data_IF_048401674927
#
_entry.id   IF_048401674927
#
_cell.length_a   1.000
_cell.length_b   1.000
_cell.length_c   1.000
_cell.angle_alpha   90.00
_cell.angle_beta   90.00
_cell.angle_gamma   90.00
#
_symmetry.space_group_name_H-M   'P 1'
#
loop_
_entity.id
_entity.type
_entity.pdbx_description
1 polymer ?
#
# COMPACT_ATOMS: atom_id res chain seq x y z
N UNK A 1 21.69 -22.49 14.29
CA UNK A 1 22.17 -22.84 12.99
C UNK A 1 21.24 -20.84 12.08
N UNK A 2 21.94 -20.38 11.87
CA UNK A 2 21.47 -19.47 10.86
C UNK A 2 23.10 -18.67 9.88
N UNK A 3 23.48 -19.64 9.21
CA UNK A 3 24.97 -19.01 8.87
C UNK A 3 25.08 -18.44 7.26
N UNK A 4 23.97 -18.20 6.93
CA UNK A 4 24.43 -17.19 5.61
C UNK A 4 22.86 -16.16 5.62
N UNK A 5 22.88 -15.31 6.35
CA UNK A 5 22.16 -14.15 6.01
C UNK A 5 23.25 -12.85 5.33
N UNK A 6 22.89 -12.89 3.89
CA UNK A 6 23.78 -11.78 2.81
C UNK A 6 23.25 -10.84 3.42
N UNK A 7 23.26 -9.76 3.12
CA UNK A 7 23.07 -8.19 3.28
C UNK A 7 22.76 -8.01 2.03
N UNK A 8 21.78 -7.03 1.86
CA UNK A 8 21.47 -5.90 0.56
C UNK A 8 22.20 -5.61 -0.54
N UNK A 9 23.32 -4.87 0.21
CA UNK A 9 24.26 -4.54 -0.27
C UNK A 9 25.61 -4.92 -0.85
N UNK A 10 25.47 -6.15 0.45
CA UNK A 10 26.18 -7.78 -0.76
C UNK A 10 25.67 -8.49 -1.63
N UNK A 11 24.57 -8.07 -2.26
CA UNK A 11 23.90 -8.78 -3.26
C UNK A 11 23.75 -7.38 -4.32
N UNK A 12 24.39 -6.79 -4.02
CA UNK A 12 24.11 -5.49 -4.89
C UNK A 12 22.87 -5.29 -5.71
N UNK A 13 21.80 -5.33 -4.36
CA UNK A 13 20.29 -5.58 -4.84
C UNK A 13 19.44 -4.31 -4.65
N UNK A 14 18.61 -3.63 -5.13
CA UNK A 14 17.86 -2.96 -4.41
C UNK A 14 16.88 -3.45 -3.51
N UNK A 15 17.12 -2.22 -2.34
CA UNK A 15 16.34 -2.59 -0.86
C UNK A 15 14.45 -1.91 -1.51
N UNK A 16 13.87 -2.67 -1.52
CA UNK A 16 12.29 -1.68 -1.70
C UNK A 16 11.66 -2.42 -0.56
N UNK A 17 10.82 -1.29 -0.37
CA UNK A 17 9.82 -0.93 1.28
C UNK A 17 8.21 -1.07 -0.05
N UNK A 18 7.13 -1.70 0.37
CA UNK A 18 5.85 -1.66 -0.17
C UNK A 18 5.00 -1.50 0.95
N UNK A 19 4.53 -0.35 0.51
CA UNK A 19 3.04 -0.28 1.72
C UNK A 19 1.83 0.36 0.55
N UNK A 20 0.28 0.66 1.21
CA UNK A 20 -0.55 1.04 0.75
C UNK A 20 -0.90 2.14 1.75
N UNK A 21 -2.20 3.20 0.54
CA UNK A 21 -2.37 4.42 1.14
C UNK A 21 -3.58 4.52 0.43
N UNK A 22 -4.37 4.75 1.55
CA UNK A 22 -6.29 5.21 1.13
C UNK A 22 -6.74 6.47 1.85
N UNK A 23 -6.88 7.35 0.78
CA UNK A 23 -8.06 8.54 1.12
C UNK A 23 -9.17 8.49 0.57
N UNK A 24 -10.10 8.82 1.74
CA UNK A 24 -11.12 9.41 1.05
C UNK A 24 -11.38 11.14 0.49
N UNK A 25 -11.98 10.74 -0.12
CA UNK A 25 -12.21 12.07 -0.98
C UNK A 25 -13.38 13.07 -0.35
N UNK A 26 -14.10 12.28 0.53
CA UNK A 26 -15.57 13.01 1.65
C UNK A 26 -15.05 13.81 3.03
N UNK A 27 -14.10 15.27 3.17
CA UNK A 27 -14.42 14.75 4.27
C UNK A 27 -15.34 14.84 5.19
N UNK A 28 -15.44 14.12 6.68
CA UNK A 28 -16.12 13.59 7.37
C UNK A 28 -17.06 15.01 7.91
N UNK A 29 -18.30 15.62 7.31
CA UNK A 29 -18.89 16.75 7.73
C UNK A 29 -20.42 16.36 8.21
N UNK A 30 -20.13 17.49 9.33
CA UNK A 30 -21.69 17.54 10.20
C UNK A 30 -22.00 18.90 10.82
N UNK A 31 -23.31 18.72 10.82
CA UNK A 31 -24.07 20.48 10.98
C UNK A 31 -24.53 20.41 12.10
N UNK A 32 -24.39 21.19 13.03
CA UNK A 32 -25.71 21.14 14.20
C UNK A 32 -25.67 22.55 14.90
N UNK A 33 -26.69 22.96 15.59
CA UNK A 33 -27.35 23.99 16.20
C UNK A 33 -27.02 23.58 17.99
N UNK A 34 -26.69 24.37 18.94
CA UNK A 34 -26.93 23.78 19.91
C UNK A 34 -27.10 25.33 20.69
N UNK A 35 -27.14 24.32 22.01
CA UNK A 35 -27.72 25.77 22.78
C UNK A 35 -26.61 26.33 23.90
N UNK A 36 -27.31 27.90 23.83
CA UNK A 36 -26.20 28.60 24.41
C UNK A 36 -25.66 27.96 25.51
N UNK A 37 -24.07 27.73 25.82
CA UNK A 37 -23.89 27.16 27.21
C UNK A 37 -23.67 26.16 27.40
N UNK A 38 -23.60 25.09 26.27
CA UNK A 38 -23.83 23.48 25.85
C UNK A 38 -23.15 23.34 24.87
N UNK A 39 -21.81 22.44 25.52
CA UNK A 39 -21.33 22.09 24.32
C UNK A 39 -22.20 20.59 23.24
N UNK A 40 -22.48 21.08 22.27
CA UNK A 40 -23.00 20.33 21.34
C UNK A 40 -21.65 19.10 20.88
N UNK A 41 -22.38 17.63 20.73
CA UNK A 41 -21.69 16.46 19.88
C UNK A 41 -22.09 15.73 18.44
N UNK A 42 -21.34 15.91 18.07
CA UNK A 42 -21.87 16.06 16.43
C UNK A 42 -20.90 14.39 16.18
N UNK A 43 -21.72 13.43 15.87
CA UNK A 43 -21.60 12.49 14.96
C UNK A 43 -21.32 12.24 13.80
N UNK A 44 -20.67 12.32 12.93
CA UNK A 44 -19.75 12.50 11.39
C UNK A 44 -19.09 11.07 11.37
N UNK A 45 -19.64 10.39 9.92
CA UNK A 45 -19.02 9.28 8.98
C UNK A 45 -18.12 9.58 8.29
N UNK A 46 -16.90 8.72 8.35
CA UNK A 46 -15.72 8.86 7.54
C UNK A 46 -16.24 8.29 5.52
N UNK A 47 -17.43 7.74 5.89
CA UNK A 47 -18.03 6.93 5.11
C UNK A 47 -18.74 7.47 3.43
N UNK A 48 -17.32 7.12 2.61
CA UNK A 48 -17.90 7.89 1.50
C UNK A 48 -17.49 7.02 0.50
N UNK A 49 -18.32 7.66 -1.09
CA UNK A 49 -18.17 6.39 -2.05
C UNK A 49 -16.88 6.57 -2.85
N UNK A 50 -16.66 8.00 -2.50
CA UNK A 50 -15.12 8.34 -3.68
C UNK A 50 -13.90 8.41 -2.84
N UNK A 51 -13.07 7.61 -2.91
CA UNK A 51 -11.45 7.05 -2.77
C UNK A 51 -10.37 7.27 -3.70
N UNK A 52 -9.42 7.62 -3.35
CA UNK A 52 -7.94 7.23 -3.84
C UNK A 52 -7.35 6.14 -3.20
N UNK A 53 -7.04 5.00 -3.68
CA UNK A 53 -5.85 4.66 -3.28
C UNK A 53 -4.94 4.42 -3.76
N UNK A 54 -3.47 4.05 -3.48
CA UNK A 54 -2.69 4.22 -4.05
C UNK A 54 -1.43 2.76 -3.41
N UNK A 55 -0.72 2.08 -3.98
CA UNK A 55 -0.04 1.22 -3.99
C UNK A 55 1.74 1.58 -4.31
N UNK A 56 2.44 1.24 -3.24
CA UNK A 56 4.03 2.23 -3.89
C UNK A 56 5.19 1.63 -3.50
N UNK A 57 6.27 1.63 -3.67
CA UNK A 57 7.32 0.69 -3.87
C UNK A 57 8.59 2.00 -3.57
N UNK A 58 9.46 2.43 -2.56
CA UNK A 58 10.34 2.80 -2.06
C UNK A 58 11.21 2.15 -2.42
N UNK A 59 12.10 2.49 -3.22
CA UNK A 59 13.58 1.50 -3.91
C UNK A 59 14.55 2.41 -3.29
N UNK A 60 15.68 1.73 -2.44
CA UNK A 60 16.65 2.34 -2.16
C UNK A 60 18.20 1.37 -3.15
N UNK A 61 19.41 1.97 -3.25
CA UNK A 61 20.22 1.18 -3.26
C UNK A 61 21.68 2.39 -3.16
N UNK A 62 22.90 1.94 -2.35
CA UNK A 62 24.03 2.65 -2.26
C UNK A 62 24.18 3.30 -3.87
N UNK A 63 24.90 4.45 -3.77
CA UNK A 63 25.55 4.71 -5.22
C UNK A 63 24.16 4.97 -5.84
N UNK A 64 23.10 4.85 -5.84
CA UNK A 64 21.31 5.22 -6.73
C UNK A 64 21.05 6.22 -5.80
N UNK A 65 20.64 6.87 -6.82
CA UNK A 65 19.37 7.75 -6.32
C UNK A 65 18.16 7.01 -6.06
N UNK A 66 17.29 7.51 -4.82
CA UNK A 66 16.07 6.38 -4.42
C UNK A 66 15.05 6.94 -5.37
N UNK A 67 14.33 5.68 -5.89
CA UNK A 67 13.24 5.65 -6.62
C UNK A 67 11.62 5.30 -6.04
N UNK A 68 10.76 5.79 -6.54
CA UNK A 68 9.46 5.76 -5.78
C UNK A 68 8.23 5.40 -7.43
N UNK A 69 8.01 4.22 -7.08
CA UNK A 69 7.24 3.32 -8.15
C UNK A 69 5.90 3.64 -7.35
N UNK A 70 5.06 3.36 -7.81
CA UNK A 70 3.82 3.76 -7.30
C UNK A 70 2.55 3.63 -8.49
N UNK A 71 1.27 3.38 -8.27
CA UNK A 71 -0.01 3.13 -8.77
C UNK A 71 -0.94 3.52 -8.01
N UNK A 72 -2.10 4.37 -8.97
CA UNK A 72 -3.27 5.24 -8.27
C UNK A 72 -4.27 4.10 -9.24
N UNK A 73 -4.95 3.63 -7.56
CA UNK A 73 -6.18 3.42 -8.02
C UNK A 73 -7.55 4.60 -7.64
N UNK A 74 -8.35 4.70 -8.72
CA UNK A 74 -9.33 5.53 -8.13
C UNK A 74 -10.72 5.41 -7.88
N UNK A 75 -11.25 5.29 -6.95
CA UNK A 75 -12.91 4.59 -6.76
C UNK A 75 -13.91 6.35 -7.14
N UNK A 76 -14.60 5.95 -8.29
CA UNK A 76 -15.17 7.09 -8.75
C UNK A 76 -16.81 6.94 -8.27
N UNK A 77 -17.09 5.96 -6.75
CA UNK A 77 -18.61 5.86 -6.79
C UNK A 77 -19.04 4.64 -7.18
N UNK A 78 -20.48 4.57 -6.98
CA UNK A 78 -21.49 3.18 -6.72
C UNK A 78 -21.88 3.37 -8.57
N UNK A 79 -20.91 2.32 -8.91
CA UNK A 79 -21.42 1.70 -10.22
C UNK A 79 -20.95 -0.17 -10.02
N UNK A 80 -22.45 -0.82 -10.41
CA UNK A 80 -22.76 -1.83 -10.64
C UNK A 80 -21.70 -2.34 -11.37
N UNK A 81 -20.55 -3.62 -10.51
CA UNK A 81 -19.70 -4.18 -11.17
C UNK A 81 -18.23 -3.64 -10.44
N UNK A 82 -17.92 -2.05 -10.08
CA UNK A 82 -16.91 -1.28 -9.99
C UNK A 82 -16.03 -1.62 -9.09
N UNK A 83 -14.95 -1.96 -9.42
CA UNK A 83 -13.93 -2.20 -8.41
C UNK A 83 -13.54 -0.54 -7.20
N UNK A 84 -13.86 -1.20 -6.18
CA UNK A 84 -13.06 -0.51 -4.74
C UNK A 84 -12.08 -0.24 -4.67
N UNK A 85 -10.94 -0.71 -4.80
CA UNK A 85 -9.38 -0.78 -4.81
C UNK A 85 -8.28 -1.68 -5.60
N UNK A 86 -7.54 -1.79 -5.02
CA UNK A 86 -6.27 -2.61 -5.48
C UNK A 86 -7.09 -4.23 -6.12
N UNK A 87 -6.50 -4.88 -6.66
CA UNK A 87 -6.40 -6.66 -6.78
C UNK A 87 -5.14 -7.39 -6.82
N UNK A 88 -5.54 -8.40 -6.14
CA UNK A 88 -4.22 -8.96 -6.15
C UNK A 88 -3.49 -8.75 -7.10
N UNK A 89 -3.62 -9.04 -8.41
CA UNK A 89 -2.98 -8.93 -9.92
C UNK A 89 -2.58 -7.58 -10.41
N UNK A 90 -2.74 -6.28 -9.24
CA UNK A 90 -2.63 -5.18 -9.69
C UNK A 90 -1.61 -5.10 -8.40
N UNK A 91 -1.77 -5.44 -7.12
CA UNK A 91 -0.43 -6.18 -6.47
C UNK A 91 0.38 -6.99 -7.23
N UNK A 92 0.38 -7.97 -7.84
CA UNK A 92 1.78 -8.31 -8.03
C UNK A 92 2.24 -7.43 -9.65
N UNK A 93 1.79 -6.64 -10.30
CA UNK A 93 2.19 -6.06 -11.66
C UNK A 93 2.99 -4.71 -10.67
N UNK A 94 2.93 -4.25 -9.54
CA UNK A 94 3.45 -3.55 -8.91
C UNK A 94 5.52 -3.73 -8.60
N UNK A 95 6.03 -4.85 -7.76
CA UNK A 95 6.86 -5.43 -7.81
C UNK A 95 7.62 -6.00 -9.48
N UNK A 96 6.33 -6.53 -10.02
CA UNK A 96 7.13 -6.82 -11.61
C UNK A 96 7.81 -5.59 -12.20
N UNK A 97 6.69 -4.55 -11.99
CA UNK A 97 7.09 -3.51 -13.10
C UNK A 97 8.13 -2.53 -12.57
N UNK A 98 8.77 -2.70 -11.15
CA UNK A 98 9.84 -2.07 -10.35
C UNK A 98 11.15 -3.23 -10.75
N UNK A 99 10.84 -4.41 -10.93
CA UNK A 99 11.94 -5.32 -10.91
C UNK A 99 12.73 -4.87 -12.74
N UNK A 100 11.93 -4.53 -13.31
CA UNK A 100 12.28 -4.14 -14.97
C UNK A 100 12.81 -2.92 -14.76
N UNK A 101 12.09 -2.06 -14.15
CA UNK A 101 12.33 -0.85 -13.90
C UNK A 101 13.80 -0.37 -13.33
N UNK A 102 14.19 -1.14 -12.59
CA UNK A 102 15.03 -1.01 -11.59
C UNK A 102 16.56 -1.92 -12.37
N UNK A 103 16.68 -2.62 -13.04
CA UNK A 103 17.57 -3.30 -13.93
C UNK A 103 18.36 -4.60 -13.07
N UNK A 104 17.60 -4.89 -12.15
CA UNK A 104 18.89 -5.67 -11.12
C UNK A 104 17.89 -6.66 -10.02
N UNK A 105 18.65 -6.88 -9.55
CA UNK A 105 18.23 -7.58 -8.28
C UNK A 105 17.15 -7.10 -6.96
N UNK A 106 16.11 -7.46 -6.54
CA UNK A 106 15.22 -6.63 -5.83
C UNK A 106 15.07 -7.37 -4.63
N UNK A 107 15.21 -6.96 -3.04
CA UNK A 107 14.64 -7.40 -1.92
C UNK A 107 13.57 -6.37 -1.59
N UNK A 108 12.70 -7.08 -1.84
CA UNK A 108 11.22 -6.50 -1.12
C UNK A 108 10.89 -6.74 0.40
N UNK A 109 10.72 -5.99 0.90
CA UNK A 109 9.87 -6.00 2.41
C UNK A 109 8.57 -5.18 2.20
N UNK A 110 7.52 -5.71 2.57
CA UNK A 110 6.07 -5.86 2.56
C UNK A 110 5.55 -6.47 4.22
N UNK A 111 4.36 -5.81 4.50
CA UNK A 111 3.68 -5.93 5.62
C UNK A 111 2.93 -7.87 5.54
N UNK A 112 3.29 -8.44 6.15
CA UNK A 112 2.40 -9.82 6.47
C UNK A 112 1.53 -9.39 7.10
N UNK A 113 0.19 -9.62 6.56
CA UNK A 113 -1.25 -9.49 7.05
C UNK A 113 -1.40 -10.88 7.30
N UNK A 114 -1.22 -10.95 8.81
CA UNK A 114 -1.38 -12.58 9.31
C UNK A 114 -3.15 -12.47 9.32
N UNK A 115 -3.72 -12.04 8.09
CA UNK A 115 -4.95 -12.59 7.71
C UNK A 115 -5.52 -13.49 6.81
N UNK A 116 -5.18 -14.58 6.63
CA UNK A 116 -5.70 -15.81 6.50
C UNK A 116 -5.09 -16.26 4.63
N UNK A 117 -3.40 -16.22 4.73
CA UNK A 117 -3.14 -17.31 3.15
C UNK A 117 -4.02 -18.13 2.46
N UNK A 118 -4.65 -17.75 1.52
CA UNK A 118 -4.56 -18.56 0.65
C UNK A 118 -3.50 -19.43 -0.27
N UNK A 119 -3.36 -20.68 0.09
CA UNK A 119 -2.08 -21.09 -0.78
C UNK A 119 -2.66 -21.09 -1.82
N UNK A 120 -1.06 -20.31 -2.68
CA UNK A 120 -0.80 -20.47 -3.93
C UNK A 120 0.20 -19.12 -4.49
N UNK A 121 1.11 -19.72 -5.17
CA UNK A 121 2.01 -18.99 -6.36
C UNK A 121 2.90 -18.22 -5.68
N UNK A 122 3.44 -17.68 -4.19
CA UNK A 122 5.22 -16.96 -4.23
C UNK A 122 5.59 -17.78 -3.41
N UNK A 123 6.82 -17.93 -3.60
CA UNK A 123 7.12 -18.62 -2.65
C UNK A 123 7.35 -17.59 -1.00
N UNK A 124 6.89 -18.61 -0.02
CA UNK A 124 6.34 -18.59 1.18
C UNK A 124 7.18 -17.15 2.03
N UNK A 125 6.70 -16.18 2.53
CA UNK A 125 7.22 -14.89 3.10
C UNK A 125 7.93 -15.46 4.46
N UNK A 126 9.20 -15.64 4.53
CA UNK A 126 9.83 -16.02 6.17
C UNK A 126 9.36 -14.63 6.71
N UNK A 127 8.32 -13.84 7.32
CA UNK A 127 8.37 -13.02 8.60
C UNK A 127 9.36 -13.50 9.56
N UNK A 128 9.97 -13.40 10.09
CA UNK A 128 11.14 -13.55 11.08
C UNK A 128 10.32 -12.55 11.87
#
# INVERSE_FOLDING_TARGET
MARHKKRVADLGAWLCFEDDAGQGLRPPKGRTWGHRGHTPVVRVTAQGTKRVSMAALICTKPGRRPRLIYRIHLDRGPAKGRRKGFTGTDYARLPDAAHQQLGGPVVLVWDCDNGGVPHGTWPDPVCD
#
